data_IF_844410604051
#
_entry.id   IF_844410604051
#
_cell.length_a   1.000
_cell.length_b   1.000
_cell.length_c   1.000
_cell.angle_alpha   90.00
_cell.angle_beta   90.00
_cell.angle_gamma   90.00
#
_symmetry.space_group_name_H-M   'P 1'
#
loop_
_entity.id
_entity.type
_entity.pdbx_description
1 polymer ?
#
# COMPACT_ATOMS: atom_id res chain seq x y z
N UNK A 1 -7.33 -28.85 -15.28
CA UNK A 1 -6.38 -27.62 -14.27
C UNK A 1 -5.81 -26.70 -14.81
N UNK A 2 -5.77 -25.23 -14.21
CA UNK A 2 -4.90 -24.25 -14.28
C UNK A 2 -5.52 -23.08 -14.76
N UNK A 3 -6.01 -22.87 -13.18
CA UNK A 3 -6.01 -21.23 -12.96
C UNK A 3 -5.31 -20.51 -13.14
N UNK A 4 -4.68 -19.72 -14.17
CA UNK A 4 -3.91 -18.94 -14.50
C UNK A 4 -4.35 -17.46 -13.97
N UNK A 5 -3.19 -17.13 -12.61
CA UNK A 5 -3.17 -16.19 -11.88
C UNK A 5 -3.01 -15.00 -13.19
N UNK A 6 -4.13 -13.87 -13.23
CA UNK A 6 -4.22 -12.83 -13.81
C UNK A 6 -3.07 -11.33 -13.13
N UNK A 7 -1.93 -11.06 -13.54
CA UNK A 7 -1.32 -10.65 -13.08
C UNK A 7 -1.76 -9.19 -14.01
N UNK A 8 -2.61 -8.16 -13.24
CA UNK A 8 -3.01 -6.87 -13.62
C UNK A 8 -1.74 -6.08 -13.56
N UNK A 9 -1.86 -5.59 -15.48
CA UNK A 9 -1.34 -4.55 -14.79
C UNK A 9 -1.05 -3.37 -13.78
N UNK A 10 0.58 -2.66 -13.65
CA UNK A 10 0.36 -1.91 -12.40
C UNK A 10 -0.40 -0.45 -12.71
N UNK A 11 -1.52 -0.59 -12.29
CA UNK A 11 -2.34 0.90 -12.44
C UNK A 11 -2.41 1.91 -12.01
N UNK A 12 -2.44 2.96 -12.84
CA UNK A 12 -2.24 4.43 -12.17
C UNK A 12 -3.05 5.14 -12.40
N UNK A 13 -3.20 5.80 -11.14
CA UNK A 13 -4.30 6.44 -10.45
C UNK A 13 -3.95 8.57 -10.46
N UNK A 14 -5.08 8.89 -10.58
CA UNK A 14 -5.01 10.39 -9.65
C UNK A 14 -5.93 9.86 -9.00
N UNK A 15 -5.70 11.05 -7.58
CA UNK A 15 -6.27 11.31 -6.45
C UNK A 15 -6.24 12.62 -5.66
N UNK A 16 -6.88 13.39 -5.46
CA UNK A 16 -7.51 14.51 -4.87
C UNK A 16 -7.90 14.24 -3.53
N UNK A 17 -6.78 14.65 -2.29
CA UNK A 17 -7.27 15.18 -1.20
C UNK A 17 -7.48 16.57 -0.49
N UNK A 18 -7.94 16.40 0.43
CA UNK A 18 -8.47 17.60 1.02
C UNK A 18 -7.63 17.52 2.29
N UNK A 19 -6.62 18.17 2.95
CA UNK A 19 -6.10 17.65 4.10
C UNK A 19 -6.95 17.81 5.24
N UNK A 20 -7.05 16.91 6.15
CA UNK A 20 -7.87 16.75 7.42
C UNK A 20 -7.03 17.41 8.66
N UNK A 21 -7.97 17.60 9.87
CA UNK A 21 -6.78 17.71 11.31
C UNK A 21 -5.90 17.10 11.74
N UNK A 22 -5.46 15.64 10.45
CA UNK A 22 -4.65 14.72 10.71
C UNK A 22 -3.53 15.27 9.89
N UNK A 23 -3.70 16.05 8.81
CA UNK A 23 -2.79 15.87 7.61
C UNK A 23 -3.67 15.20 6.65
N UNK A 24 -2.71 14.83 5.52
CA UNK A 24 -3.40 13.64 4.65
C UNK A 24 -3.77 12.32 4.98
N UNK A 25 -3.85 11.88 6.47
CA UNK A 25 -4.30 10.85 6.74
C UNK A 25 -3.46 9.42 6.08
N UNK A 26 -2.07 9.61 5.80
CA UNK A 26 -1.25 8.29 5.95
C UNK A 26 0.64 8.60 6.19
N UNK A 27 1.05 7.45 6.56
CA UNK A 27 2.27 7.60 6.17
C UNK A 27 3.32 7.40 4.85
N UNK A 28 4.56 8.03 5.31
CA UNK A 28 5.33 7.24 3.98
C UNK A 28 6.84 6.58 4.47
N UNK A 29 7.19 5.70 3.65
CA UNK A 29 8.80 4.99 3.34
C UNK A 29 8.97 5.29 2.40
N UNK A 30 10.66 4.58 2.01
CA UNK A 30 11.24 5.04 1.01
C UNK A 30 11.77 6.14 0.65
N UNK A 31 12.56 6.68 -0.55
CA UNK A 31 13.51 7.60 -0.77
C UNK A 31 14.56 7.18 -0.83
N UNK A 32 15.29 8.23 -2.12
CA UNK A 32 17.23 7.76 -2.29
C UNK A 32 17.68 7.38 -1.25
N UNK A 33 17.86 7.82 0.11
CA UNK A 33 18.79 7.93 1.42
C UNK A 33 18.39 6.31 2.19
N UNK A 34 16.77 6.25 1.58
CA UNK A 34 16.06 5.18 2.88
C UNK A 34 14.96 4.13 1.87
N UNK A 35 15.72 3.40 0.58
CA UNK A 35 15.29 2.49 0.17
C UNK A 35 14.81 1.27 0.74
N UNK A 36 13.23 1.59 0.12
CA UNK A 36 12.19 0.33 0.91
C UNK A 36 12.25 -0.73 0.36
N UNK A 37 12.22 -0.72 -1.47
CA UNK A 37 12.38 -1.49 -2.49
C UNK A 37 13.33 -1.71 -2.93
N UNK A 38 14.19 -2.48 -3.12
CA UNK A 38 15.47 -3.15 -3.59
C UNK A 38 15.97 -2.29 -5.16
N UNK A 39 16.91 -1.48 -5.25
CA UNK A 39 17.02 -0.72 -6.50
C UNK A 39 16.15 0.19 -6.94
N UNK A 40 14.83 0.48 -5.88
CA UNK A 40 14.14 1.51 -6.17
C UNK A 40 13.87 2.84 -5.28
N UNK A 41 14.44 4.18 -5.59
CA UNK A 41 14.33 5.24 -4.96
C UNK A 41 13.02 6.04 -4.41
N UNK A 42 12.02 5.55 -4.89
CA UNK A 42 10.63 5.80 -4.85
C UNK A 42 9.91 5.89 -3.37
N UNK A 43 8.98 6.46 -3.24
CA UNK A 43 8.20 6.82 -2.36
C UNK A 43 7.19 6.20 -1.57
N UNK A 44 6.60 5.22 -0.94
CA UNK A 44 5.68 4.45 -0.29
C UNK A 44 4.52 4.80 0.24
N UNK A 45 3.33 4.52 0.24
CA UNK A 45 2.84 4.27 1.54
C UNK A 45 2.86 2.72 2.60
N UNK A 46 3.18 3.46 3.80
CA UNK A 46 3.42 2.82 4.65
C UNK A 46 2.61 2.27 5.65
N UNK A 47 1.56 3.58 5.94
CA UNK A 47 -0.10 3.03 6.79
C UNK A 47 -1.01 3.83 5.84
N UNK A 48 -2.13 3.61 6.10
CA UNK A 48 -3.29 4.54 6.31
C UNK A 48 -3.66 4.95 7.76
N UNK A 49 -3.94 6.16 7.91
CA UNK A 49 -4.78 6.47 9.18
C UNK A 49 -6.03 6.22 9.46
N UNK A 50 -6.40 5.68 9.77
CA UNK A 50 -8.04 5.40 10.30
C UNK A 50 -8.38 6.85 10.68
N UNK A 51 -9.52 6.97 9.89
CA UNK A 51 -10.61 8.17 9.95
C UNK A 51 -9.49 9.51 9.46
N UNK A 52 -8.65 9.18 8.78
CA UNK A 52 -7.57 10.24 7.96
C UNK A 52 -8.43 10.65 6.36
N UNK A 53 -7.81 11.47 5.59
CA UNK A 53 -8.41 12.04 4.78
C UNK A 53 -7.94 11.05 3.30
N UNK A 54 -7.22 10.42 3.72
CA UNK A 54 -6.72 8.97 2.49
C UNK A 54 -7.75 7.87 2.85
N UNK A 55 -8.19 7.47 4.25
CA UNK A 55 -9.06 6.45 4.66
C UNK A 55 -10.49 7.07 3.79
N UNK A 56 -10.54 8.17 4.19
CA UNK A 56 -11.98 8.72 3.91
C UNK A 56 -12.30 8.29 2.58
N UNK A 57 -11.26 8.84 1.82
CA UNK A 57 -11.35 8.88 0.19
C UNK A 57 -10.77 7.16 -0.25
N UNK A 58 -10.75 6.19 0.44
CA UNK A 58 -10.74 5.08 0.04
C UNK A 58 -9.66 4.36 -1.13
N UNK A 59 -9.17 5.61 -1.86
CA UNK A 59 -8.95 5.22 -3.24
C UNK A 59 -7.29 4.57 -3.00
N UNK A 60 -6.29 5.21 -2.24
CA UNK A 60 -5.10 5.03 -1.87
C UNK A 60 -4.84 3.93 -0.36
N UNK A 61 -3.96 2.72 -0.79
CA UNK A 61 -3.95 1.69 -0.14
C UNK A 61 -2.15 1.81 0.31
N UNK A 62 -2.35 0.77 1.09
CA UNK A 62 -0.64 0.45 1.99
C UNK A 62 0.05 -0.51 0.60
N UNK A 63 1.24 -0.10 0.67
CA UNK A 63 2.55 -0.49 -0.59
C UNK A 63 1.91 -0.01 -2.00
N UNK A 64 1.28 0.85 -1.90
CA UNK A 64 1.21 1.99 -3.31
C UNK A 64 2.38 3.17 -3.08
N UNK A 65 2.93 3.33 -4.31
CA UNK A 65 3.86 4.09 -4.74
C UNK A 65 3.45 5.37 -4.94
N UNK A 66 3.98 6.23 -4.72
CA UNK A 66 3.44 7.66 -4.86
C UNK A 66 4.39 7.91 -5.80
N UNK A 67 3.83 8.57 -6.85
CA UNK A 67 4.94 8.99 -8.22
C UNK A 67 5.00 10.60 -8.29
N UNK A 68 4.06 11.26 -8.03
CA UNK A 68 4.14 13.26 -8.14
C UNK A 68 3.13 13.07 -6.45
N UNK A 69 3.35 14.68 -5.96
CA UNK A 69 2.60 15.56 -5.31
C UNK A 69 2.91 16.60 -6.23
N UNK A 70 0.97 16.97 -6.13
CA UNK A 70 0.87 18.31 -6.97
C UNK A 70 1.62 19.09 -8.57
N UNK A 71 2.17 17.48 -9.26
CA UNK A 71 2.52 17.81 -10.39
C UNK A 71 4.59 17.60 -10.17
N UNK A 72 4.43 17.15 -8.88
CA UNK A 72 6.16 17.73 -8.56
C UNK A 72 6.53 16.19 -8.19
N UNK A 73 7.31 15.38 -9.12
CA UNK A 73 8.36 13.95 -9.47
C UNK A 73 8.49 13.70 -7.67
N UNK A 74 8.27 12.36 -7.35
CA UNK A 74 8.98 12.09 -6.03
C UNK A 74 9.99 11.02 -6.10
N UNK A 75 10.45 10.72 -7.35
CA UNK A 75 11.41 10.07 -7.43
C UNK A 75 12.81 10.58 -7.47
N UNK A 76 13.97 9.43 -6.67
CA UNK A 76 15.49 9.82 -6.52
C UNK A 76 15.20 11.48 -5.63
N UNK A 77 14.07 11.44 -4.52
CA UNK A 77 14.29 12.49 -3.60
C UNK A 77 14.92 11.78 -2.15
N UNK A 78 15.36 12.43 -1.54
CA UNK A 78 15.51 11.85 -0.47
C UNK A 78 14.11 12.33 0.72
N UNK A 79 13.92 10.89 1.64
CA UNK A 79 12.78 10.39 2.41
C UNK A 79 12.59 11.86 2.77
N UNK A 80 13.40 12.87 4.02
CA UNK A 80 13.31 14.02 3.94
C UNK A 80 13.00 15.10 3.19
N UNK A 81 13.19 15.18 1.39
CA UNK A 81 13.24 16.31 1.01
C UNK A 81 11.18 15.90 0.55
N UNK A 82 10.74 14.53 0.27
CA UNK A 82 9.88 14.14 0.15
C UNK A 82 8.48 14.40 1.15
N UNK A 83 9.29 13.98 2.57
CA UNK A 83 8.56 14.46 3.57
C UNK A 83 8.07 16.37 3.92
N UNK A 84 8.95 17.13 3.09
CA UNK A 84 9.01 18.37 3.45
C UNK A 84 7.57 18.66 1.83
N UNK A 85 7.73 18.10 1.27
CA UNK A 85 6.69 18.39 -0.13
C UNK A 85 5.19 17.97 0.18
N UNK A 86 4.91 16.65 1.32
CA UNK A 86 4.03 16.08 1.84
C UNK A 86 3.17 17.38 2.91
N UNK A 87 4.62 18.30 2.99
CA UNK A 87 4.25 19.11 4.56
C UNK A 87 3.79 20.70 3.67
N UNK A 88 4.31 20.64 2.67
CA UNK A 88 4.33 22.02 2.07
C UNK A 88 2.87 22.23 0.85
N UNK A 89 2.80 20.75 0.42
CA UNK A 89 1.66 21.02 -0.64
C UNK A 89 0.09 21.52 -0.25
N UNK A 90 0.19 22.28 0.63
CA UNK A 90 -1.25 23.43 0.78
C UNK A 90 -2.24 21.77 1.54
N UNK A 91 -3.44 22.73 1.39
CA UNK A 91 -5.15 22.04 1.55
C UNK A 91 -5.62 20.71 0.56
N UNK A 92 -5.74 21.64 -0.88
CA UNK A 92 -5.61 20.44 -1.86
C UNK A 92 -4.45 19.76 -2.39
N UNK A 93 -4.78 18.69 -2.49
CA UNK A 93 -3.29 17.90 -2.96
C UNK A 93 -3.58 16.51 -3.50
N UNK A 94 -3.11 17.18 -4.96
CA UNK A 94 -3.64 16.10 -6.05
C UNK A 94 -1.91 15.29 -5.99
N UNK A 95 -2.38 13.84 -5.58
CA UNK A 95 -1.59 12.51 -5.90
C UNK A 95 -1.48 11.32 -7.05
N UNK A 96 -0.71 11.18 -7.61
CA UNK A 96 -0.62 10.44 -8.90
C UNK A 96 0.31 8.78 -8.28
N UNK A 97 -0.39 8.54 -8.25
CA UNK A 97 0.18 6.79 -7.74
C UNK A 97 0.00 5.27 -8.26
N UNK A 98 1.02 4.85 -8.23
CA UNK A 98 1.05 3.47 -9.18
C UNK A 98 0.53 2.39 -7.82
N UNK A 99 -0.89 1.89 -8.17
CA UNK A 99 -0.94 0.53 -6.99
C UNK A 99 -0.52 -0.73 -7.08
N UNK A 100 -0.22 -1.22 -5.85
CA UNK A 100 0.58 -2.64 -5.75
C UNK A 100 -0.32 -3.51 -6.42
N UNK A 101 0.91 -4.02 -7.73
CA UNK A 101 -0.52 -5.14 -8.52
C UNK A 101 -0.76 -6.12 -7.63
N UNK A 102 -2.09 -6.24 -7.61
CA UNK A 102 -3.07 -7.60 -7.05
C UNK A 102 -3.20 -8.36 -7.70
N UNK A 103 -2.77 -9.66 -7.35
CA UNK A 103 -3.44 -11.11 -7.89
C UNK A 103 -4.92 -11.13 -8.13
N UNK A 104 -5.44 -11.14 -9.04
CA UNK A 104 -6.78 -11.53 -9.35
C UNK A 104 -6.98 -12.92 -9.73
N UNK A 105 -7.23 -13.50 -8.47
CA UNK A 105 -7.70 -15.00 -8.35
C UNK A 105 -9.29 -14.76 -8.69
N UNK A 106 -9.63 -15.37 -9.44
CA UNK A 106 -10.58 -15.45 -10.58
C UNK A 106 -11.80 -16.90 -9.34
N UNK A 107 -12.20 -16.30 -8.56
CA UNK A 107 -13.00 -17.76 -8.06
C UNK A 107 -13.71 -18.18 -8.72
N UNK A 108 -14.00 -19.60 -8.47
CA UNK A 108 -14.33 -20.91 -9.63
C UNK A 108 -15.71 -19.98 -10.20
N UNK A 109 -15.48 -20.36 -11.65
CA UNK A 109 -16.62 -20.26 -12.83
C UNK A 109 -17.85 -21.37 -12.24
N UNK A 110 -18.69 -20.76 -11.75
CA UNK A 110 -20.07 -21.40 -11.34
C UNK A 110 -21.20 -21.01 -12.69
N UNK A 111 -20.34 -22.20 -13.68
CA UNK A 111 -21.37 -23.04 -14.48
C UNK A 111 -22.32 -23.50 -14.62
N UNK A 112 -23.40 -22.79 -13.83
CA UNK A 112 -24.82 -23.77 -13.93
C UNK A 112 -26.25 -22.29 -13.91
N UNK A 113 -26.85 -23.07 -14.69
CA UNK A 113 -28.43 -22.04 -15.09
C UNK A 113 -29.00 -22.63 -14.18
N UNK A 114 -29.58 -21.80 -13.05
CA UNK A 114 -30.48 -21.88 -12.39
C UNK A 114 -30.25 -20.72 -11.31
N UNK A 115 -31.61 -20.20 -11.34
CA UNK A 115 -31.89 -19.02 -10.54
C UNK A 115 -32.48 -18.91 -9.38
N UNK A 116 -31.67 -17.97 -8.37
CA UNK A 116 -32.63 -17.87 -7.51
C UNK A 116 -31.30 -15.78 -7.03
N UNK A 117 -32.41 -15.31 -6.91
CA UNK A 117 -31.80 -13.94 -6.72
C UNK A 117 -31.71 -13.02 -5.48
N UNK A 118 -30.78 -13.00 -4.54
CA UNK A 118 -30.53 -12.32 -3.71
C UNK A 118 -29.15 -12.23 -3.18
N UNK A 119 -28.95 -11.01 -3.01
CA UNK A 119 -26.61 -10.91 -2.49
C UNK A 119 -26.74 -10.32 -1.08
N UNK A 120 -25.63 -10.86 -0.40
CA UNK A 120 -24.71 -10.92 0.12
C UNK A 120 -23.77 -12.00 0.92
N UNK A 121 -22.61 -11.80 0.57
CA UNK A 121 -21.35 -12.51 0.72
C UNK A 121 -20.39 -11.59 1.63
N UNK A 122 -21.40 -11.88 2.69
CA UNK A 122 -20.50 -12.24 4.14
C UNK A 122 -19.53 -13.53 4.36
N UNK A 123 -18.84 -13.65 3.69
CA UNK A 123 -18.05 -14.42 3.86
C UNK A 123 -16.37 -14.65 3.52
N UNK A 124 -15.78 -14.42 5.04
CA UNK A 124 -14.39 -14.47 5.41
C UNK A 124 -15.19 -14.31 6.81
N UNK A 125 -14.97 -15.54 7.29
CA UNK A 125 -15.12 -15.46 8.76
C UNK A 125 -13.56 -16.15 9.68
N UNK A 126 -13.60 -15.40 10.96
CA UNK A 126 -12.63 -15.10 11.11
C UNK A 126 -12.00 -16.80 11.75
N UNK A 127 -10.39 -17.13 12.00
CA UNK A 127 -9.62 -17.68 13.25
C UNK A 127 -8.36 -17.80 12.29
N UNK A 128 -6.99 -17.59 12.85
CA UNK A 128 -6.63 -18.25 14.57
C UNK A 128 -5.48 -17.29 14.14
N UNK A 129 -4.58 -16.57 15.66
CA UNK A 129 -4.66 -16.85 16.82
C UNK A 129 -4.14 -15.35 17.10
N UNK A 130 -4.35 -15.04 18.94
CA UNK A 130 -3.64 -14.01 19.55
C UNK A 130 -2.38 -14.64 19.66
N UNK A 131 -1.46 -13.08 20.07
CA UNK A 131 -0.32 -12.61 20.53
C UNK A 131 0.80 -13.67 19.39
N UNK A 132 1.05 -12.54 18.33
CA UNK A 132 1.99 -12.44 17.16
C UNK A 132 3.14 -11.43 17.44
N UNK A 133 2.20 -9.91 18.45
CA UNK A 133 3.41 -8.95 18.53
C UNK A 133 5.15 -9.31 19.30
N UNK A 134 4.71 -10.14 19.66
CA UNK A 134 6.03 -10.82 20.59
C UNK A 134 6.68 -11.63 19.44
N UNK A 135 6.76 -11.97 18.11
CA UNK A 135 7.10 -13.74 17.39
C UNK A 135 7.88 -12.28 16.22
N UNK A 136 7.22 -11.36 15.72
CA UNK A 136 8.17 -10.85 14.57
C UNK A 136 9.20 -10.01 15.56
N UNK A 137 8.96 -9.28 16.64
CA UNK A 137 9.70 -8.58 17.51
C UNK A 137 10.90 -9.56 17.88
N UNK A 138 11.23 -10.75 18.17
CA UNK A 138 11.75 -11.97 18.21
C UNK A 138 13.43 -11.94 17.04
N UNK A 139 12.22 -12.13 15.97
CA UNK A 139 12.90 -12.31 14.83
C UNK A 139 13.92 -11.55 14.60
N UNK A 140 13.33 -10.23 14.05
CA UNK A 140 14.08 -8.70 14.11
C UNK A 140 15.73 -8.55 14.77
N UNK A 141 15.45 -9.27 16.01
CA UNK A 141 16.35 -8.92 16.62
C UNK A 141 17.87 -10.14 16.77
N UNK A 142 16.90 -11.35 16.72
CA UNK A 142 18.91 -12.12 16.00
C UNK A 142 18.79 -12.33 14.73
N UNK A 143 18.99 -11.60 13.79
CA UNK A 143 19.91 -11.86 12.65
C UNK A 143 20.87 -10.27 12.50
N UNK A 144 21.44 -10.33 13.54
CA UNK A 144 23.10 -9.72 12.92
C UNK A 144 23.68 -10.99 13.30
N UNK A 145 24.58 -10.74 11.98
CA UNK A 145 26.02 -11.96 11.33
C UNK A 145 25.61 -13.63 11.00
N UNK A 146 24.94 -13.31 9.75
CA UNK A 146 25.33 -14.78 9.37
C UNK A 146 26.49 -14.75 8.55
N UNK A 147 27.03 -15.57 9.01
CA UNK A 147 28.74 -16.33 7.95
C UNK A 147 29.72 -15.09 7.84
N UNK A 148 30.58 -15.40 8.82
CA UNK A 148 32.02 -15.58 8.03
C UNK A 148 32.21 -17.10 8.33
N UNK A 149 32.30 -18.53 8.47
CA UNK A 149 33.17 -19.38 8.11
C UNK A 149 34.27 -19.01 7.47
N UNK A 150 35.34 -19.28 8.40
CA UNK A 150 36.37 -20.52 8.54
C UNK A 150 36.50 -20.60 10.22
#
# INVERSE_FOLDING_TARGET
MNGSAKYTAPTVLDIQLKRGPQGLGFNIVGGLDQQYVLNDSGIYVAKIKENGAAALDGRLQEGDKILTINGQKLENLSHSAAVELFRSAGEDVQLRVQQRPTIAMNGPTSSGPDGDSSVSSLGILVAVLGAAAAITFLYMRFQPQLRRHF
#
